data_IF_768644470909
#
_entry.id   IF_768644470909
#
_cell.length_a   1.000
_cell.length_b   1.000
_cell.length_c   1.000
_cell.angle_alpha   90.00
_cell.angle_beta   90.00
_cell.angle_gamma   90.00
#
_symmetry.space_group_name_H-M   'P 1'
#
loop_
_entity.id
_entity.type
_entity.pdbx_description
1 polymer ?
#
# COMPACT_ATOMS: atom_id res chain seq x y z
N UNK A 1 2.87 -4.68 -8.41
CA UNK A 1 3.56 -4.84 -10.01
C UNK A 1 2.32 -3.70 -10.49
N UNK A 2 0.77 -3.90 -10.30
CA UNK A 2 -0.28 -3.16 -11.20
C UNK A 2 -0.50 -2.00 -10.10
N UNK A 3 -0.43 -2.29 -9.22
CA UNK A 3 -1.16 -1.02 -7.99
C UNK A 3 0.43 -0.40 -7.88
N UNK A 4 1.53 -0.47 -7.95
CA UNK A 4 2.53 0.29 -7.73
C UNK A 4 3.05 1.29 -8.89
N UNK A 5 2.29 0.41 -10.01
CA UNK A 5 2.66 1.32 -11.34
C UNK A 5 0.93 2.29 -11.48
N UNK A 6 0.02 2.60 -10.55
CA UNK A 6 -1.13 3.18 -10.41
C UNK A 6 -0.58 4.42 -9.49
N UNK A 7 -0.16 3.84 -8.48
CA UNK A 7 0.76 5.11 -7.31
C UNK A 7 1.42 5.80 -8.00
N UNK A 8 2.09 5.87 -9.09
CA UNK A 8 3.05 6.72 -9.81
C UNK A 8 2.40 7.81 -10.62
N UNK A 9 1.34 6.96 -11.00
CA UNK A 9 0.40 7.62 -12.21
C UNK A 9 -1.05 8.68 -11.60
N UNK A 10 -1.25 8.58 -10.46
CA UNK A 10 -2.27 9.42 -9.72
C UNK A 10 -1.73 10.78 -9.08
N UNK A 11 -2.49 11.42 -9.72
CA UNK A 11 -2.01 12.70 -8.76
C UNK A 11 -2.31 12.98 -7.48
N UNK A 12 -1.84 13.21 -6.58
CA UNK A 12 -2.47 13.62 -5.17
C UNK A 12 -3.87 14.46 -5.48
N UNK A 13 -4.05 15.45 -6.45
CA UNK A 13 -5.12 15.91 -6.80
C UNK A 13 -6.17 15.02 -7.19
N UNK A 14 -6.04 13.56 -7.93
CA UNK A 14 -6.79 13.26 -8.43
C UNK A 14 -7.19 11.89 -7.38
N UNK A 15 -6.51 11.59 -5.93
CA UNK A 15 -6.59 10.93 -4.85
C UNK A 15 -7.84 11.21 -3.94
N UNK A 16 -7.81 12.68 -4.11
CA UNK A 16 -8.58 13.31 -2.86
C UNK A 16 -10.03 14.28 -4.08
N UNK A 17 -10.53 14.00 -5.19
CA UNK A 17 -10.94 14.37 -5.62
C UNK A 17 -12.44 14.17 -5.29
N UNK A 18 -12.78 14.93 -5.11
CA UNK A 18 -14.57 14.80 -4.36
C UNK A 18 -15.50 15.04 -5.64
N UNK A 19 -16.57 13.92 -5.52
CA UNK A 19 -17.68 13.15 -6.27
C UNK A 19 -18.38 13.49 -5.82
N UNK A 20 -20.00 13.18 -6.35
CA UNK A 20 -21.03 13.20 -6.04
C UNK A 20 -21.09 12.16 -4.82
N UNK A 21 -20.46 11.30 -4.57
CA UNK A 21 -19.81 10.38 -3.68
C UNK A 21 -18.96 10.50 -2.72
N UNK A 22 -18.09 11.74 -2.71
CA UNK A 22 -17.28 11.95 -1.30
C UNK A 22 -16.12 11.71 -2.40
N UNK A 23 -14.92 11.28 -1.41
CA UNK A 23 -13.71 11.06 -1.85
C UNK A 23 -13.67 9.65 -2.51
N UNK A 24 -12.78 9.12 -3.76
CA UNK A 24 -12.39 7.75 -3.86
C UNK A 24 -12.50 6.83 -2.42
N UNK A 25 -11.77 6.89 -1.33
CA UNK A 25 -12.19 6.53 -0.27
C UNK A 25 -12.91 6.13 0.51
N UNK A 26 -13.83 7.60 0.30
CA UNK A 26 -15.19 7.59 0.97
C UNK A 26 -16.24 6.72 0.51
N UNK A 27 -16.35 6.66 -0.26
CA UNK A 27 -17.08 6.03 -1.79
C UNK A 27 -17.07 4.95 -1.55
N UNK A 28 -15.25 4.21 -1.56
CA UNK A 28 -15.13 2.68 -1.11
C UNK A 28 -15.57 2.27 -0.02
N UNK A 29 -14.81 3.22 1.26
CA UNK A 29 -15.65 2.57 2.53
C UNK A 29 -16.99 2.47 2.63
N UNK A 30 -18.13 3.22 2.39
CA UNK A 30 -19.64 3.29 2.74
C UNK A 30 -19.59 1.79 1.41
N UNK A 31 -19.59 1.59 0.39
CA UNK A 31 -19.50 0.11 -0.39
C UNK A 31 -19.11 -0.66 0.65
N UNK A 32 -17.89 -0.56 0.94
CA UNK A 32 -17.69 -2.08 2.31
C UNK A 32 -18.55 -2.58 3.24
N UNK A 33 -18.74 -0.86 4.17
CA UNK A 33 -19.78 -0.84 4.95
C UNK A 33 -20.91 -1.56 4.44
N UNK A 34 -21.69 -1.62 3.61
CA UNK A 34 -22.66 -1.85 3.04
C UNK A 34 -22.60 -3.53 2.89
N UNK A 35 -21.68 -3.98 2.40
CA UNK A 35 -21.42 -5.31 1.86
C UNK A 35 -21.40 -6.21 2.77
N UNK A 36 -20.51 -5.71 4.12
CA UNK A 36 -19.80 -6.45 4.98
C UNK A 36 -21.44 -6.82 6.13
N UNK A 37 -22.05 -5.26 6.32
CA UNK A 37 -23.57 -4.78 6.98
C UNK A 37 -24.39 -6.22 5.97
N UNK A 38 -24.67 -6.59 4.81
CA UNK A 38 -25.11 -7.28 4.19
C UNK A 38 -24.90 -8.71 4.35
N UNK A 39 -23.30 -8.90 4.78
CA UNK A 39 -22.65 -10.28 4.60
C UNK A 39 -22.90 -10.74 5.91
N UNK A 40 -22.93 -10.24 7.31
CA UNK A 40 -23.07 -10.12 8.86
C UNK A 40 -24.93 -10.66 9.19
N UNK A 41 -25.69 -9.76 8.13
CA UNK A 41 -27.23 -10.59 8.05
C UNK A 41 -27.56 -11.98 7.31
N UNK A 42 -26.25 -12.29 6.43
CA UNK A 42 -26.26 -13.67 6.16
C UNK A 42 -27.49 -13.90 4.68
N UNK A 43 -27.27 -12.31 4.18
CA UNK A 43 -28.54 -12.13 3.47
C UNK A 43 -28.11 -12.36 1.58
N UNK A 44 -26.87 -13.05 1.28
CA UNK A 44 -26.34 -13.63 0.52
C UNK A 44 -24.62 -14.25 0.51
N UNK A 45 -24.70 -15.10 -0.61
CA UNK A 45 -22.98 -15.56 -0.35
C UNK A 45 -21.97 -14.78 -1.38
N UNK A 46 -22.97 -14.72 -2.28
CA UNK A 46 -22.09 -13.75 -3.61
C UNK A 46 -22.04 -12.35 -3.10
N UNK A 47 -22.84 -11.88 -1.93
CA UNK A 47 -22.43 -10.21 -1.76
C UNK A 47 -20.86 -10.38 -0.90
N UNK A 48 -20.36 -11.80 -0.36
CA UNK A 48 -19.37 -11.82 -0.14
C UNK A 48 -18.25 -11.13 -1.38
N UNK A 49 -18.34 -11.74 -2.47
CA UNK A 49 -17.32 -11.60 -3.41
C UNK A 49 -16.88 -9.98 -3.76
N UNK A 50 -17.50 -9.07 -3.66
CA UNK A 50 -16.92 -8.00 -3.82
C UNK A 50 -16.12 -7.27 -2.67
N UNK A 51 -16.22 -8.20 -1.69
CA UNK A 51 -15.69 -7.32 -0.27
C UNK A 51 -13.48 -7.03 -0.08
N UNK A 52 -13.35 -8.54 -0.86
CA UNK A 52 -11.79 -8.18 -1.22
C UNK A 52 -11.74 -7.07 -1.87
N UNK A 53 -12.16 -6.99 -3.41
CA UNK A 53 -11.75 -6.16 -4.00
C UNK A 53 -11.74 -4.38 -3.70
N UNK A 54 -13.39 -4.08 -2.18
CA UNK A 54 -13.08 -2.63 -1.97
C UNK A 54 -11.82 -2.86 -0.94
N UNK A 55 -11.24 -3.46 -0.15
CA UNK A 55 -10.35 -3.82 1.01
C UNK A 55 -9.24 -3.59 0.07
N UNK A 56 -8.84 -4.21 -1.06
CA UNK A 56 -7.51 -3.87 -1.84
C UNK A 56 -7.84 -2.25 -2.72
N UNK A 57 -8.69 -1.66 -2.71
CA UNK A 57 -9.27 -0.31 -3.47
C UNK A 57 -8.90 0.40 -1.89
N UNK A 58 -9.29 0.43 -1.25
CA UNK A 58 -8.71 1.09 0.27
C UNK A 58 -7.30 0.96 0.54
N UNK A 59 -6.59 -0.04 0.72
CA UNK A 59 -5.70 -0.36 1.03
C UNK A 59 -4.53 0.54 -0.29
N UNK A 60 -4.81 0.36 -0.96
CA UNK A 60 -3.75 0.90 -2.59
C UNK A 60 -4.36 2.96 -2.28
N UNK A 61 -5.49 3.22 -2.24
CA UNK A 61 -5.68 4.78 -2.22
C UNK A 61 -5.09 5.19 -0.81
N UNK A 62 -5.25 4.63 0.26
CA UNK A 62 -4.07 4.84 1.63
C UNK A 62 -2.89 4.73 1.29
N UNK A 63 -2.07 3.74 0.78
CA UNK A 63 -0.62 3.65 0.41
C UNK A 63 -0.42 4.74 -0.56
N UNK A 64 -1.00 5.55 -1.23
CA UNK A 64 -1.31 6.86 -2.23
C UNK A 64 -1.16 8.04 -1.47
N UNK A 65 -1.99 7.94 -0.38
CA UNK A 65 -1.63 8.94 0.50
C UNK A 65 -3.48 9.94 0.74
N UNK A 66 -4.52 9.15 0.54
CA UNK A 66 -5.51 9.72 0.44
C UNK A 66 -5.93 10.33 1.64
N UNK A 67 -6.72 11.60 1.62
CA UNK A 67 -7.03 11.84 3.23
C UNK A 67 -8.24 11.77 3.62
N UNK A 68 -8.04 10.96 4.53
CA UNK A 68 -8.57 10.56 5.58
C UNK A 68 -9.70 11.32 6.78
N UNK A 69 -9.37 12.55 6.74
CA UNK A 69 -10.01 13.90 7.66
C UNK A 69 -11.23 13.91 6.58
N UNK A 70 -11.31 13.80 5.31
CA UNK A 70 -12.80 13.42 4.83
C UNK A 70 -13.35 12.42 4.41
N UNK A 71 -12.87 11.75 5.51
CA UNK A 71 -13.74 10.40 5.60
C UNK A 71 -15.18 11.13 6.87
N UNK A 72 -16.45 9.99 6.54
CA UNK A 72 -17.21 10.48 7.54
C UNK A 72 -16.60 10.03 8.81
N UNK A 73 -17.01 10.97 9.67
CA UNK A 73 -16.68 10.10 11.29
C UNK A 73 -17.02 9.20 11.61
N UNK A 74 -16.17 8.40 11.93
CA UNK A 74 -16.57 6.38 12.24
C UNK A 74 -16.50 5.38 11.51
N UNK A 75 -16.07 5.29 10.26
CA UNK A 75 -15.39 4.42 9.34
C UNK A 75 -14.71 3.36 10.06
N UNK A 76 -14.96 2.37 11.20
CA UNK A 76 -14.36 1.38 11.53
C UNK A 76 -13.39 0.29 10.51
N UNK A 77 -13.86 0.24 9.81
CA UNK A 77 -13.39 -0.32 8.60
C UNK A 77 -12.24 0.16 7.89
N UNK A 78 -12.17 1.43 7.72
CA UNK A 78 -11.37 1.57 6.68
C UNK A 78 -9.97 2.05 8.19
N UNK A 79 -10.63 2.35 9.39
CA UNK A 79 -9.48 2.54 10.58
C UNK A 79 -8.81 0.99 10.87
N UNK A 80 -9.06 -0.19 10.80
CA UNK A 80 -8.52 -1.18 9.95
C UNK A 80 -8.17 -1.62 9.22
N UNK A 81 -8.35 -0.95 8.01
CA UNK A 81 -7.47 -1.14 6.58
C UNK A 81 -6.32 -0.39 6.97
N UNK A 82 -6.55 1.17 7.50
CA UNK A 82 -5.53 2.00 7.69
C UNK A 82 -4.40 1.07 8.92
N UNK A 83 -4.48 1.00 9.70
CA UNK A 83 -3.98 0.13 11.00
C UNK A 83 -2.94 -0.74 10.37
N UNK A 84 -3.73 -1.73 9.53
CA UNK A 84 -2.76 -2.67 8.54
C UNK A 84 -2.00 -2.40 7.27
N UNK A 85 -2.16 -1.33 6.66
CA UNK A 85 -1.39 -0.87 5.79
C UNK A 85 0.28 0.13 6.50
N UNK A 86 -0.91 0.82 7.74
CA UNK A 86 0.63 1.34 8.57
C UNK A 86 1.82 -0.27 8.99
N UNK A 87 1.23 -0.92 9.74
CA UNK A 87 2.09 -2.13 9.80
C UNK A 87 3.04 -2.97 8.88
N UNK A 88 2.12 -2.94 7.85
CA UNK A 88 2.76 -3.59 6.57
C UNK A 88 4.15 -2.75 6.39
N UNK A 89 3.96 -1.36 6.09
CA UNK A 89 4.90 0.04 5.72
C UNK A 89 6.23 -0.46 6.13
N UNK A 90 6.84 -0.87 7.24
CA UNK A 90 7.88 -0.77 7.64
C UNK A 90 8.64 -1.89 7.24
N UNK A 91 8.06 -2.90 6.42
CA UNK A 91 7.93 -4.08 6.32
C UNK A 91 8.60 -4.00 4.94
N UNK A 92 7.55 -3.34 3.85
CA UNK A 92 7.82 -2.72 2.62
C UNK A 92 8.90 -1.91 2.34
N UNK A 93 9.25 -0.70 3.43
CA UNK A 93 10.09 0.12 3.25
C UNK A 93 11.48 -0.62 3.42
N UNK A 94 11.59 -1.24 4.22
CA UNK A 94 13.06 -2.39 4.47
C UNK A 94 13.41 -3.37 3.23
N UNK A 95 12.48 -3.94 2.87
CA UNK A 95 12.41 -4.73 1.32
C UNK A 95 12.92 -3.54 0.38
N UNK A 96 12.40 -2.54 -0.16
CA UNK A 96 12.37 -2.23 -0.87
C UNK A 96 14.30 -1.01 -0.47
N UNK A 97 14.49 -0.86 0.72
CA UNK A 97 15.95 -0.82 0.94
C UNK A 97 17.22 -1.57 0.74
N UNK A 98 16.61 -2.64 1.17
CA UNK A 98 17.24 -3.67 0.82
C UNK A 98 17.57 -4.10 -0.69
N UNK A 99 16.59 -4.30 -0.97
CA UNK A 99 16.89 -4.36 -2.96
C UNK A 99 17.50 -2.89 -3.54
N UNK A 100 16.96 -1.98 -2.90
CA UNK A 100 18.00 -0.58 -3.67
C UNK A 100 19.80 -0.73 -3.27
N UNK A 101 19.98 -1.27 -1.65
CA UNK A 101 21.50 -1.90 -1.62
C UNK A 101 22.22 -3.04 -2.13
N UNK A 102 21.22 -3.90 -2.46
CA UNK A 102 21.79 -5.03 -3.16
C UNK A 102 22.96 -5.02 -4.20
N UNK A 103 22.45 -4.20 -5.19
CA UNK A 103 24.06 -3.83 -5.94
C UNK A 103 25.03 -3.46 -5.30
N UNK A 104 25.10 -2.17 -4.10
CA UNK A 104 25.48 -2.14 -3.99
C UNK A 104 26.69 -2.84 -2.97
N UNK A 105 26.10 -3.64 -2.02
CA UNK A 105 26.31 -4.76 -1.30
C UNK A 105 27.44 -5.69 -2.05
N UNK A 106 27.04 -6.32 -3.08
CA UNK A 106 27.49 -6.77 -3.63
C UNK A 106 28.80 -6.52 -4.53
N UNK A 107 28.78 -4.65 -4.78
CA UNK A 107 29.89 -4.68 -5.37
C UNK A 107 30.91 -4.17 -4.08
N UNK A 108 30.53 -3.76 -3.47
CA UNK A 108 30.78 -3.68 -2.38
C UNK A 108 32.25 -5.17 -2.20
N UNK A 109 31.34 -6.40 -1.67
CA UNK A 109 31.91 -7.60 -1.31
C UNK A 109 32.72 -8.13 -2.57
N UNK A 110 32.55 -7.47 -4.05
CA UNK A 110 33.68 -8.17 -4.92
C UNK A 110 34.90 -7.28 -4.47
N UNK A 111 34.58 -6.03 -4.78
CA UNK A 111 35.91 -4.87 -4.40
C UNK A 111 36.88 -5.41 -2.85
N UNK A 112 35.81 -5.94 -1.80
CA UNK A 112 36.70 -6.32 -0.65
C UNK A 112 37.55 -7.70 -1.36
N UNK A 113 36.11 -8.25 -2.09
CA UNK A 113 37.59 -10.14 -2.34
C UNK A 113 38.54 -9.56 -3.19
N UNK A 114 38.61 -8.68 -3.88
CA UNK A 114 40.14 -8.46 -4.99
C UNK A 114 40.75 -7.25 -4.30
N UNK A 115 40.68 -6.58 -3.25
CA UNK A 115 41.74 -6.05 -2.12
C UNK A 115 42.24 -7.24 -0.95
N UNK A 116 41.67 -7.56 -0.63
CA UNK A 116 41.98 -9.06 0.15
C UNK A 116 43.12 -9.96 -0.69
N UNK A 117 43.32 -10.17 -2.14
CA UNK A 117 43.74 -11.07 -2.81
C UNK A 117 44.85 -10.38 -3.79
N UNK A 118 44.90 -8.95 -3.00
CA UNK A 118 45.84 -8.10 -3.53
C UNK A 118 46.99 -7.45 -2.40
N UNK A 119 47.57 -7.93 -1.93
CA UNK A 119 48.31 -6.93 -0.36
C UNK A 119 49.36 -6.52 -0.89
N UNK A 120 49.76 -6.48 -2.06
CA UNK A 120 51.64 -6.00 -2.86
C UNK A 120 51.33 -5.37 -3.94
N UNK A 121 50.04 -5.15 -4.85
CA UNK A 121 50.87 -4.51 -6.18
C UNK A 121 50.57 -3.21 -6.54
N UNK A 122 51.13 -2.16 -5.40
CA UNK A 122 51.35 -1.01 -5.62
C UNK A 122 52.38 -0.39 -4.62
N UNK A 123 53.82 -0.75 -5.03
CA UNK A 123 54.95 -0.91 -4.11
C UNK A 123 55.98 -0.98 -4.88
#
# INVERSE_FOLDING_TARGET
>A
RFADALCYRLAVADINVETQHGTPLAAAAGKLENYTAAAARKLDDDALNPIPCYKRTIQVLLRAGADISRLPARSEVVLAEYVKVLNELPNDVMSAINAALRPHRSFAALLTHLLKLDPLAFG
#
